data_IF_873534256945
#
_entry.id   IF_873534256945
#
_cell.length_a   1.000
_cell.length_b   1.000
_cell.length_c   1.000
_cell.angle_alpha   90.00
_cell.angle_beta   90.00
_cell.angle_gamma   90.00
#
_symmetry.space_group_name_H-M   'P 1'
#
loop_
_entity.id
_entity.type
_entity.pdbx_description
1 polymer ?
#
# COMPACT_ATOMS: atom_id res chain seq x y z
N UNK A 1 3.42 -29.21 10.48
CA UNK A 1 3.87 -27.28 10.58
C UNK A 1 2.42 -26.47 11.04
N UNK A 2 3.07 -25.41 11.71
CA UNK A 2 1.91 -24.59 11.94
C UNK A 2 1.50 -23.61 11.42
N UNK A 3 0.46 -23.22 11.45
CA UNK A 3 0.09 -21.34 10.36
C UNK A 3 1.30 -20.93 10.43
N UNK A 4 1.46 -20.31 11.71
CA UNK A 4 3.05 -19.23 12.09
C UNK A 4 4.39 -19.75 10.76
N UNK A 5 4.54 -20.88 10.93
CA UNK A 5 5.67 -21.56 10.25
C UNK A 5 5.35 -21.42 8.36
N UNK A 6 4.14 -21.58 8.13
CA UNK A 6 4.02 -21.52 6.70
C UNK A 6 4.16 -20.14 6.08
N UNK A 7 3.90 -19.46 7.07
CA UNK A 7 3.64 -17.54 7.20
C UNK A 7 5.60 -17.15 6.75
N UNK A 8 6.28 -17.81 7.69
CA UNK A 8 7.63 -17.56 7.51
C UNK A 8 8.35 -18.16 6.77
N UNK A 9 8.06 -19.22 6.39
CA UNK A 9 8.59 -19.88 4.81
C UNK A 9 8.39 -19.22 3.53
N UNK A 10 7.43 -17.96 3.47
CA UNK A 10 6.42 -17.21 2.23
C UNK A 10 7.13 -16.42 2.41
N UNK A 11 7.66 -15.71 3.43
CA UNK A 11 8.36 -14.45 3.84
C UNK A 11 9.94 -14.20 4.37
N UNK A 12 10.58 -15.85 3.74
CA UNK A 12 12.12 -16.05 3.47
C UNK A 12 12.59 -15.25 2.25
N UNK A 13 14.07 -15.03 2.30
CA UNK A 13 14.16 -14.49 0.53
C UNK A 13 14.87 -16.05 0.34
N UNK A 14 15.28 -16.01 -1.02
CA UNK A 14 15.76 -17.28 -1.65
C UNK A 14 16.95 -17.58 -1.15
N UNK A 15 16.96 -18.80 -0.20
CA UNK A 15 18.40 -19.55 0.08
C UNK A 15 17.84 -19.16 1.97
N UNK A 16 17.74 -18.18 2.31
CA UNK A 16 17.98 -17.89 3.94
C UNK A 16 16.86 -18.51 4.74
N UNK A 17 17.03 -19.33 5.60
CA UNK A 17 16.33 -19.92 6.85
C UNK A 17 15.67 -19.54 7.61
N UNK A 18 15.70 -18.23 7.70
CA UNK A 18 15.05 -17.47 8.76
C UNK A 18 14.47 -16.04 7.95
N UNK A 19 12.81 -15.84 8.56
CA UNK A 19 12.51 -14.92 7.77
C UNK A 19 12.58 -13.33 8.42
N UNK A 20 12.49 -12.11 8.06
CA UNK A 20 12.70 -11.01 8.68
C UNK A 20 11.77 -10.37 10.19
N UNK A 21 11.36 -11.50 9.93
CA UNK A 21 10.40 -11.03 11.45
C UNK A 21 11.12 -11.45 12.42
N UNK A 22 11.80 -12.86 11.95
CA UNK A 22 12.47 -13.40 13.51
C UNK A 22 13.90 -13.17 13.56
N UNK A 23 14.62 -12.94 12.22
CA UNK A 23 15.91 -11.86 12.87
C UNK A 23 15.58 -10.78 13.93
N UNK A 24 14.78 -10.07 13.20
CA UNK A 24 14.83 -8.80 14.62
C UNK A 24 14.11 -9.36 16.42
N UNK A 25 13.40 -10.95 15.98
CA UNK A 25 13.52 -11.41 17.49
C UNK A 25 14.53 -11.92 18.07
N UNK A 26 15.65 -12.51 17.15
CA UNK A 26 16.79 -12.73 17.72
C UNK A 26 17.62 -11.61 18.43
N UNK A 27 17.68 -10.47 18.03
CA UNK A 27 18.73 -9.32 18.10
C UNK A 27 17.96 -8.58 19.41
N UNK A 28 16.61 -8.62 19.41
CA UNK A 28 15.73 -7.96 20.86
C UNK A 28 15.96 -8.70 22.33
N UNK A 29 16.07 -10.70 21.94
CA UNK A 29 16.56 -10.99 22.71
C UNK A 29 17.79 -10.86 23.31
N UNK A 30 18.63 -10.09 22.66
CA UNK A 30 19.86 -9.96 23.30
C UNK A 30 19.89 -8.54 23.69
N UNK A 31 19.25 -7.84 23.62
CA UNK A 31 18.95 -6.37 23.96
C UNK A 31 18.40 -6.27 25.55
N UNK A 32 17.53 -7.49 25.61
CA UNK A 32 16.54 -7.20 27.04
C UNK A 32 17.84 -7.56 28.16
N UNK A 33 18.57 -7.99 27.94
CA UNK A 33 19.85 -8.52 29.08
C UNK A 33 20.53 -7.27 30.29
N UNK A 34 20.19 -6.19 29.73
CA UNK A 34 21.41 -4.70 29.91
C UNK A 34 19.96 -3.64 30.88
N UNK A 35 18.84 -4.27 31.30
CA UNK A 35 17.93 -2.91 31.81
C UNK A 35 17.01 -3.34 32.97
N UNK A 36 17.47 -3.52 34.03
CA UNK A 36 16.23 -3.68 35.18
C UNK A 36 17.07 -2.66 36.14
N UNK A 37 15.52 -1.50 36.13
CA UNK A 37 15.50 -0.78 37.73
C UNK A 37 14.19 -0.07 37.49
N UNK A 38 13.98 -0.62 38.92
CA UNK A 38 12.66 -0.51 39.36
C UNK A 38 12.10 1.04 39.45
N UNK A 39 11.06 1.29 39.54
CA UNK A 39 10.23 2.36 41.00
C UNK A 39 8.80 2.25 40.38
N UNK A 40 8.01 2.81 41.73
CA UNK A 40 6.75 2.23 41.99
C UNK A 40 6.01 3.20 42.02
N UNK A 41 4.98 3.70 41.79
CA UNK A 41 3.56 4.37 43.26
C UNK A 41 3.12 5.87 42.85
N UNK A 42 2.22 5.95 42.32
CA UNK A 42 1.35 6.62 43.31
C UNK A 42 -0.11 7.41 42.74
N UNK A 43 -1.48 7.19 43.16
CA UNK A 43 -2.20 8.30 43.44
C UNK A 43 -3.19 8.43 42.30
N UNK A 44 -4.38 8.25 42.76
CA UNK A 44 -5.61 9.19 42.38
C UNK A 44 -5.48 10.67 42.88
N UNK A 45 -6.43 11.31 41.71
CA UNK A 45 -7.16 12.38 42.16
C UNK A 45 -8.66 12.65 41.02
N UNK A 46 -9.69 12.37 41.64
CA UNK A 46 -10.84 13.13 41.02
C UNK A 46 -10.26 14.83 40.94
N UNK A 47 -11.24 15.18 40.10
CA UNK A 47 -11.65 16.76 39.62
C UNK A 47 -13.30 16.81 38.77
N UNK A 48 -13.98 17.14 39.10
CA UNK A 48 -15.33 17.19 38.51
C UNK A 48 -14.78 18.86 37.83
N UNK A 49 -15.70 18.95 36.78
CA UNK A 49 -15.59 20.09 36.34
C UNK A 49 -17.05 20.34 35.81
N UNK A 50 -17.29 21.31 36.26
CA UNK A 50 -18.76 22.33 36.24
C UNK A 50 -18.90 23.53 34.99
N UNK A 51 -19.59 23.40 34.28
CA UNK A 51 -19.27 23.96 32.95
C UNK A 51 -20.45 25.52 33.60
N UNK A 52 -19.76 26.04 33.61
CA UNK A 52 -20.50 27.90 33.45
C UNK A 52 -20.17 28.48 32.52
N UNK A 53 -21.23 28.53 31.80
CA UNK A 53 -21.27 29.71 30.37
C UNK A 53 -20.57 31.22 31.38
N UNK A 54 -19.94 32.09 30.73
CA UNK A 54 -19.14 33.42 30.81
C UNK A 54 -18.97 33.84 29.26
N UNK A 55 -19.68 34.32 28.61
CA UNK A 55 -19.77 35.40 27.75
C UNK A 55 -19.08 36.31 27.89
N UNK A 56 -17.94 37.00 27.43
CA UNK A 56 -17.03 38.47 27.89
C UNK A 56 -16.10 38.70 26.98
N UNK A 57 -15.73 39.15 25.90
CA UNK A 57 -14.89 40.27 25.92
C UNK A 57 -13.41 39.48 24.89
N UNK A 58 -13.38 39.34 23.92
CA UNK A 58 -12.24 38.97 23.04
C UNK A 58 -11.55 40.17 23.30
N UNK A 59 -9.87 39.93 23.58
CA UNK A 59 -9.13 40.45 23.57
C UNK A 59 -8.05 40.29 22.38
N UNK A 60 -7.77 41.37 21.38
CA UNK A 60 -6.83 40.98 20.46
C UNK A 60 -5.29 40.80 20.96
N UNK A 61 -4.79 39.50 21.28
CA UNK A 61 -3.43 39.57 21.76
C UNK A 61 -2.94 38.81 20.39
N UNK A 62 -1.68 39.49 19.83
CA UNK A 62 -0.71 39.07 19.12
C UNK A 62 -0.67 38.23 17.88
N UNK A 63 -1.21 38.31 16.92
CA UNK A 63 -0.74 37.95 15.57
C UNK A 63 0.40 37.80 15.29
N UNK A 64 1.42 38.76 15.65
CA UNK A 64 2.41 39.20 14.63
C UNK A 64 3.94 38.22 14.91
N UNK A 65 3.44 37.28 16.04
CA UNK A 65 4.73 36.28 16.55
C UNK A 65 4.48 35.02 16.06
N UNK A 66 3.46 34.33 15.37
CA UNK A 66 3.37 33.31 14.53
C UNK A 66 3.96 32.95 13.33
N UNK A 67 4.64 34.02 12.29
CA UNK A 67 4.79 33.94 11.34
C UNK A 67 5.99 34.22 11.20
N UNK A 68 6.73 34.20 12.26
CA UNK A 68 8.65 34.01 12.38
C UNK A 68 9.11 32.89 13.04
N UNK A 69 7.58 32.12 13.33
CA UNK A 69 8.55 30.64 13.72
C UNK A 69 8.31 29.64 12.35
N UNK A 70 7.79 30.14 11.18
CA UNK A 70 7.45 28.83 10.12
C UNK A 70 8.68 29.02 8.94
N UNK A 71 9.75 29.78 8.99
CA UNK A 71 11.36 29.87 8.70
C UNK A 71 12.02 28.46 9.36
N UNK A 72 12.52 27.39 9.11
CA UNK A 72 12.97 26.48 9.50
C UNK A 72 12.48 25.09 10.53
N UNK A 73 11.12 24.92 10.04
CA UNK A 73 10.75 23.40 10.39
C UNK A 73 11.00 23.00 9.25
N UNK A 74 12.39 22.36 9.00
CA UNK A 74 13.39 21.49 8.27
C UNK A 74 12.10 19.94 7.87
N UNK A 75 11.32 20.46 7.17
CA UNK A 75 10.14 19.36 7.03
C UNK A 75 10.77 18.00 6.28
N UNK A 76 11.04 16.76 7.25
CA UNK A 76 11.71 16.01 6.92
C UNK A 76 10.86 15.36 5.67
N UNK A 77 11.68 14.79 4.36
CA UNK A 77 10.86 14.24 3.76
C UNK A 77 9.85 13.12 4.33
N UNK A 78 8.76 13.24 3.54
CA UNK A 78 8.18 11.94 3.71
C UNK A 78 7.68 10.56 2.57
N UNK A 79 7.21 9.76 2.63
CA UNK A 79 6.73 8.29 2.07
C UNK A 79 5.84 8.22 1.14
N UNK A 80 5.86 8.08 -0.34
CA UNK A 80 4.67 7.62 -0.54
C UNK A 80 4.81 6.11 -0.75
N UNK A 81 3.90 4.85 -0.10
CA UNK A 81 3.70 3.52 -0.22
C UNK A 81 2.45 3.13 -0.88
N UNK A 82 2.85 1.98 -1.07
CA UNK A 82 1.60 1.32 -1.86
C UNK A 82 1.34 0.35 -1.01
N UNK A 83 -0.02 -0.34 -0.17
CA UNK A 83 -0.50 -1.52 0.27
C UNK A 83 -1.59 -2.19 -0.61
N UNK A 84 -1.62 -3.32 -0.52
CA UNK A 84 -2.74 -4.43 -0.48
C UNK A 84 -3.28 -5.25 0.40
N UNK A 85 -4.11 -5.99 -0.17
CA UNK A 85 -4.32 -7.97 0.75
C UNK A 85 -3.14 -8.51 0.69
N UNK A 86 -2.82 -9.33 1.85
CA UNK A 86 -1.82 -10.41 0.85
C UNK A 86 -2.35 -11.94 0.71
N UNK A 87 -3.74 -11.76 0.32
CA UNK A 87 -3.99 -13.07 -0.47
C UNK A 87 -4.28 -12.52 -1.46
N UNK A 88 -4.01 -11.35 -2.20
CA UNK A 88 -3.97 -10.80 -3.61
C UNK A 88 -2.67 -11.07 -4.14
N UNK A 89 -1.60 -11.68 -3.02
CA UNK A 89 -0.34 -11.62 -3.63
C UNK A 89 -0.16 -13.33 -3.44
N UNK A 90 -0.35 -13.96 -3.62
CA UNK A 90 -0.57 -15.34 -3.37
C UNK A 90 -0.47 -16.18 -5.59
N UNK A 91 0.27 -16.96 -4.89
CA UNK A 91 -0.49 -17.84 -6.58
C UNK A 91 -1.03 -17.87 -6.89
N UNK A 92 -2.31 -18.48 -6.78
CA UNK A 92 -3.18 -18.49 -6.96
C UNK A 92 -4.46 -17.44 -5.95
N UNK A 93 -4.65 -16.41 -6.30
CA UNK A 93 -5.79 -15.36 -5.33
C UNK A 93 -6.93 -15.65 -5.18
N UNK A 94 -6.96 -15.90 -3.78
CA UNK A 94 -8.44 -16.45 -2.83
C UNK A 94 -9.16 -15.20 -2.95
N UNK A 95 -10.01 -15.66 -2.90
CA UNK A 95 -11.40 -14.98 -3.03
C UNK A 95 -11.59 -14.50 -1.59
N UNK A 96 -11.99 -13.40 -0.77
CA UNK A 96 -12.59 -13.17 0.42
C UNK A 96 -14.06 -12.95 0.18
N UNK A 97 -14.90 -13.67 1.38
CA UNK A 97 -16.37 -13.13 1.80
C UNK A 97 -16.19 -11.82 2.31
N UNK A 98 -15.72 -11.44 2.92
CA UNK A 98 -15.60 -10.12 3.58
C UNK A 98 -15.37 -8.53 2.59
N UNK A 99 -14.91 -8.78 1.43
CA UNK A 99 -14.32 -7.85 0.83
C UNK A 99 -14.94 -8.09 -0.51
N UNK A 100 -16.23 -6.99 -0.61
CA UNK A 100 -16.79 -6.38 -1.52
C UNK A 100 -17.14 -5.20 -2.44
N UNK A 101 -16.97 -5.04 -3.73
CA UNK A 101 -17.02 -3.79 -4.62
C UNK A 101 -18.55 -3.19 -4.84
N UNK A 102 -18.28 -2.28 -4.21
CA UNK A 102 -19.71 -1.40 -4.56
C UNK A 102 -19.80 -0.57 -5.72
N UNK A 103 -20.98 -0.62 -6.43
CA UNK A 103 -21.53 -0.14 -7.68
C UNK A 103 -21.27 1.67 -7.00
N UNK A 104 -20.77 2.22 -8.01
CA UNK A 104 -20.26 3.67 -7.96
C UNK A 104 -21.76 4.10 -7.68
N UNK A 105 -21.85 5.08 -6.20
CA UNK A 105 -22.70 5.60 -6.30
C UNK A 105 -22.48 7.93 -6.05
N UNK A 106 -23.46 8.35 -6.75
CA UNK A 106 -22.67 9.58 -6.01
C UNK A 106 -23.14 10.34 -4.87
N UNK A 107 -23.41 9.36 -3.99
CA UNK A 107 -23.64 9.53 -2.33
C UNK A 107 -22.07 8.46 -1.33
N UNK A 108 -22.16 9.06 -0.75
CA UNK A 108 -21.22 8.70 0.26
C UNK A 108 -21.77 6.95 0.77
N UNK A 109 -22.77 7.14 0.62
CA UNK A 109 -23.18 5.12 1.35
C UNK A 109 -22.77 4.21 -0.08
N UNK A 110 -23.25 3.16 0.35
CA UNK A 110 -23.13 1.88 -0.23
C UNK A 110 -24.58 1.07 -0.19
N UNK A 111 -24.91 0.93 -1.63
CA UNK A 111 -25.91 0.38 -1.89
C UNK A 111 -25.53 -1.76 -1.65
N UNK A 112 -25.98 -2.04 -0.29
CA UNK A 112 -25.28 -3.43 0.05
C UNK A 112 -26.12 -4.40 -1.37
N UNK A 113 -27.43 -4.21 -1.44
CA UNK A 113 -27.95 -4.93 -2.32
C UNK A 113 -27.31 -4.76 -3.74
N UNK A 114 -26.18 -3.96 -4.17
CA UNK A 114 -25.39 -3.56 -5.06
C UNK A 114 -23.96 -4.12 -5.04
N UNK A 115 -23.66 -4.77 -4.43
CA UNK A 115 -22.54 -4.86 -4.13
C UNK A 115 -22.07 -6.52 -4.65
N UNK A 116 -20.78 -6.72 -5.61
CA UNK A 116 -20.81 -7.99 -5.78
C UNK A 116 -19.08 -8.34 -5.13
N UNK A 117 -19.03 -9.70 -4.94
CA UNK A 117 -17.61 -9.96 -4.22
C UNK A 117 -16.48 -9.74 -5.18
N UNK A 118 -15.37 -9.41 -4.85
CA UNK A 118 -14.41 -9.06 -5.42
C UNK A 118 -13.47 -10.21 -6.11
N UNK A 119 -13.72 -10.20 -7.49
CA UNK A 119 -12.86 -11.13 -8.08
C UNK A 119 -11.28 -10.69 -8.04
N UNK A 120 -10.46 -11.64 -7.91
CA UNK A 120 -9.06 -11.04 -7.32
C UNK A 120 -8.13 -12.06 -8.56
N UNK A 121 -8.89 -12.48 -9.50
CA UNK A 121 -8.24 -12.97 -10.61
C UNK A 121 -6.95 -12.21 -11.46
N UNK A 122 -7.66 -11.50 -12.56
CA UNK A 122 -7.13 -10.42 -12.99
C UNK A 122 -6.32 -9.34 -12.42
N UNK A 123 -7.25 -8.78 -11.61
CA UNK A 123 -6.91 -7.38 -11.00
C UNK A 123 -6.80 -7.66 -9.46
N UNK A 124 -5.93 -6.31 -9.20
CA UNK A 124 -5.78 -6.24 -7.81
C UNK A 124 -6.12 -5.17 -7.33
N UNK A 125 -6.35 -5.28 -5.66
CA UNK A 125 -6.81 -3.62 -4.88
C UNK A 125 -6.03 -3.18 -4.43
N UNK A 126 -5.46 -1.76 -4.73
CA UNK A 126 -4.61 -1.31 -4.00
C UNK A 126 -4.89 -0.16 -3.34
N UNK A 127 -4.40 0.45 -2.14
CA UNK A 127 -4.20 1.37 -1.81
C UNK A 127 -3.20 2.29 -2.24
N UNK A 128 -2.98 3.56 -2.33
CA UNK A 128 -1.44 4.19 -2.43
C UNK A 128 -1.81 5.41 -0.89
N UNK A 129 -0.73 5.42 0.15
CA UNK A 129 -0.75 6.66 0.61
C UNK A 129 0.28 7.40 0.90
N UNK A 130 0.62 8.60 1.71
CA UNK A 130 1.33 8.95 2.46
C UNK A 130 1.77 9.30 3.91
N UNK A 131 2.64 8.94 4.21
CA UNK A 131 3.22 9.28 5.58
C UNK A 131 4.39 9.62 6.36
N UNK A 132 4.96 10.30 7.09
CA UNK A 132 5.81 11.32 7.28
C UNK A 132 6.84 10.12 8.85
N UNK A 133 6.03 8.92 8.65
CA UNK A 133 6.80 8.04 9.54
C UNK A 133 7.32 6.87 9.00
N UNK A 134 8.05 5.63 9.35
CA UNK A 134 8.21 4.73 8.42
C UNK A 134 6.94 4.17 7.59
N UNK A 135 6.53 3.41 6.49
CA UNK A 135 5.82 2.59 5.83
C UNK A 135 5.14 1.57 6.58
N UNK A 136 5.74 0.89 7.52
CA UNK A 136 5.52 -0.40 7.93
C UNK A 136 4.82 -0.25 8.90
N UNK A 137 5.33 1.16 9.88
CA UNK A 137 4.56 1.55 10.90
C UNK A 137 2.95 2.09 10.62
N UNK A 138 3.25 2.71 9.87
CA UNK A 138 1.38 3.06 9.12
C UNK A 138 0.93 2.00 8.38
N UNK A 139 1.29 1.12 8.13
CA UNK A 139 0.20 -0.34 7.21
C UNK A 139 0.12 -1.10 8.72
N UNK A 140 0.75 -1.10 9.63
CA UNK A 140 0.09 -1.64 10.96
C UNK A 140 -0.96 -0.56 11.63
N UNK A 141 -0.62 0.60 11.49
CA UNK A 141 -2.03 1.70 11.79
C UNK A 141 -2.94 1.39 11.19
N UNK A 142 -2.73 0.83 9.80
CA UNK A 142 -3.90 0.27 8.96
C UNK A 142 -4.52 -0.44 9.16
N UNK A 143 -4.10 -1.67 9.92
CA UNK A 143 -3.95 -2.85 10.17
C UNK A 143 -5.17 -2.99 11.01
N UNK A 144 -4.38 -2.33 12.42
CA UNK A 144 -5.30 -1.90 13.60
C UNK A 144 -6.42 -0.95 13.40
N UNK A 145 -6.77 0.00 12.57
CA UNK A 145 -7.96 0.23 12.42
C UNK A 145 -8.82 -0.35 11.91
N UNK A 146 -8.57 -1.54 10.67
CA UNK A 146 -9.61 -2.16 10.07
C UNK A 146 -9.84 -3.45 10.62
N UNK A 147 -9.03 -3.66 11.80
CA UNK A 147 -9.09 -5.23 12.26
C UNK A 147 -8.72 -5.94 11.11
N UNK A 148 -8.09 -5.97 10.09
CA UNK A 148 -7.69 -7.00 8.90
C UNK A 148 -6.11 -7.12 9.13
N UNK A 149 -6.02 -8.53 9.73
CA UNK A 149 -3.86 -8.56 9.81
C UNK A 149 -2.98 -8.45 8.51
N UNK A 150 -3.77 -8.72 7.43
CA UNK A 150 -3.34 -9.28 6.45
C UNK A 150 -2.89 -8.23 5.29
N UNK A 151 -2.21 -6.79 5.57
CA UNK A 151 -2.10 -5.65 4.51
C UNK A 151 -0.84 -6.02 4.80
N UNK A 152 0.10 -5.85 3.21
CA UNK A 152 1.11 -5.48 2.70
C UNK A 152 1.54 -4.74 1.88
N UNK A 153 2.96 -4.52 2.50
CA UNK A 153 3.42 -3.04 1.11
C UNK A 153 3.72 -4.01 -0.15
N UNK A 154 3.52 -3.16 -0.97
CA UNK A 154 3.68 -3.48 -2.43
C UNK A 154 5.17 -2.96 -2.93
N UNK A 155 5.99 -3.40 -3.68
CA UNK A 155 6.99 -2.83 -4.41
C UNK A 155 7.46 -3.25 -5.60
N UNK A 156 7.95 -2.10 -6.83
CA UNK A 156 8.14 -2.04 -7.99
C UNK A 156 8.80 -3.52 -8.24
N UNK A 157 7.96 -4.40 -9.13
CA UNK A 157 8.48 -5.94 -9.39
C UNK A 157 7.89 -6.80 -8.60
N UNK A 158 7.20 -6.31 -7.20
CA UNK A 158 6.61 -7.36 -6.52
C UNK A 158 5.47 -8.48 -7.39
N UNK A 159 5.24 -7.63 -8.83
CA UNK A 159 4.03 -8.86 -9.31
C UNK A 159 4.53 -9.26 -10.58
N UNK A 160 6.09 -9.27 -10.80
CA UNK A 160 6.87 -10.06 -12.06
C UNK A 160 6.65 -11.30 -12.11
N UNK A 161 6.55 -12.21 -11.46
CA UNK A 161 6.71 -13.73 -11.10
C UNK A 161 5.04 -14.39 -12.24
N UNK A 162 4.16 -13.38 -11.81
CA UNK A 162 2.67 -13.45 -12.10
C UNK A 162 2.31 -12.89 -13.84
N UNK A 163 2.87 -12.15 -13.91
CA UNK A 163 2.81 -11.33 -15.53
C UNK A 163 3.98 -12.20 -16.53
N UNK A 164 4.46 -12.71 -16.36
CA UNK A 164 5.47 -13.63 -16.99
C UNK A 164 5.19 -14.97 -17.36
N UNK A 165 4.05 -15.45 -16.71
CA UNK A 165 3.28 -16.52 -16.66
C UNK A 165 2.70 -16.35 -17.55
N UNK A 166 1.60 -15.24 -17.64
CA UNK A 166 0.39 -14.94 -18.49
C UNK A 166 0.71 -14.92 -19.94
N UNK A 167 2.09 -14.42 -19.88
CA UNK A 167 2.71 -14.20 -21.03
C UNK A 167 3.51 -15.53 -21.92
N UNK A 168 3.88 -16.13 -20.73
CA UNK A 168 4.66 -16.79 -21.41
C UNK A 168 3.32 -18.47 -21.83
N UNK A 169 2.29 -18.06 -21.24
CA UNK A 169 1.30 -19.27 -21.84
C UNK A 169 0.48 -18.91 -22.83
N UNK A 170 0.58 -17.48 -22.94
CA UNK A 170 -0.03 -16.98 -24.35
C UNK A 170 1.00 -17.61 -25.52
N UNK A 171 2.12 -17.33 -25.45
CA UNK A 171 3.62 -17.67 -25.95
C UNK A 171 3.62 -19.13 -26.20
N UNK A 172 3.20 -20.07 -24.91
CA UNK A 172 3.39 -21.30 -25.62
C UNK A 172 1.99 -21.91 -26.26
N UNK A 173 1.10 -21.48 -26.45
CA UNK A 173 -0.11 -21.06 -26.66
C UNK A 173 0.43 -20.98 -28.63
N UNK A 174 0.91 -19.95 -28.76
CA UNK A 174 1.17 -19.82 -29.84
C UNK A 174 3.00 -20.47 -30.23
N UNK A 175 3.39 -20.94 -29.43
CA UNK A 175 4.06 -22.26 -30.04
C UNK A 175 3.82 -23.44 -30.43
N UNK A 176 2.74 -23.51 -29.61
CA UNK A 176 2.40 -25.08 -29.95
C UNK A 176 1.49 -25.44 -31.23
N UNK A 177 0.26 -23.81 -31.74
CA UNK A 177 0.32 -23.96 -32.99
C UNK A 177 0.96 -23.36 -34.20
N UNK A 178 2.21 -22.24 -33.64
CA UNK A 178 3.12 -22.65 -34.57
C UNK A 178 4.23 -23.84 -34.82
N UNK A 179 4.18 -24.28 -34.06
CA UNK A 179 4.91 -26.10 -34.00
C UNK A 179 4.12 -26.82 -35.46
N UNK A 180 2.72 -27.16 -34.48
CA UNK A 180 1.57 -27.69 -35.52
C UNK A 180 1.69 -27.17 -36.95
N UNK A 181 1.87 -25.90 -37.19
CA UNK A 181 1.84 -25.58 -38.34
C UNK A 181 3.46 -25.20 -39.03
N UNK A 182 4.55 -25.43 -37.96
CA UNK A 182 5.81 -25.99 -38.72
C UNK A 182 5.76 -27.07 -39.44
N UNK A 183 4.88 -27.97 -39.06
CA UNK A 183 4.79 -29.48 -39.64
C UNK A 183 4.43 -29.41 -40.75
N UNK A 184 3.42 -28.05 -41.31
CA UNK A 184 3.26 -28.18 -42.49
C UNK A 184 3.93 -27.18 -43.67
N UNK A 185 4.76 -26.50 -42.95
CA UNK A 185 5.58 -25.73 -43.86
C UNK A 185 7.27 -26.14 -44.23
N UNK A 186 6.91 -26.53 -45.47
CA UNK A 186 8.52 -27.05 -46.04
C UNK A 186 9.14 -25.62 -46.14
N UNK A 187 9.85 -24.95 -45.20
CA UNK A 187 10.99 -24.31 -45.04
C UNK A 187 12.20 -24.60 -44.67
N UNK A 188 13.41 -24.64 -45.25
CA UNK A 188 14.52 -24.82 -45.75
C UNK A 188 15.60 -24.35 -43.77
N UNK A 189 15.81 -25.40 -42.93
CA UNK A 189 16.63 -25.19 -41.87
C UNK A 189 17.67 -24.52 -42.16
N UNK A 190 17.78 -23.17 -41.47
CA UNK A 190 19.20 -22.69 -41.40
C UNK A 190 19.01 -21.97 -39.50
N UNK A 191 20.20 -22.76 -38.46
CA UNK A 191 19.78 -22.68 -37.13
C UNK A 191 20.67 -21.61 -37.13
N UNK A 192 20.66 -20.61 -36.65
CA UNK A 192 20.85 -19.52 -35.83
C UNK A 192 21.07 -19.49 -34.36
N UNK A 193 21.99 -20.38 -33.56
CA UNK A 193 21.98 -20.50 -31.95
C UNK A 193 22.84 -19.11 -31.56
N UNK A 194 21.80 -18.38 -30.95
CA UNK A 194 22.29 -17.01 -30.38
C UNK A 194 21.16 -16.77 -29.60
N UNK A 195 20.97 -16.32 -28.27
CA UNK A 195 20.21 -15.37 -27.16
C UNK A 195 20.30 -16.23 -25.96
N UNK A 196 20.62 -17.38 -25.71
CA UNK A 196 20.69 -17.93 -23.99
C UNK A 196 21.47 -17.61 -23.06
N UNK A 197 22.34 -16.06 -22.92
CA UNK A 197 23.12 -15.44 -22.08
C UNK A 197 22.79 -14.11 -21.97
N UNK A 198 21.46 -13.48 -21.94
CA UNK A 198 21.29 -12.31 -21.66
C UNK A 198 20.48 -12.05 -21.07
N UNK A 199 20.11 -12.56 -19.76
CA UNK A 199 18.85 -12.88 -18.91
C UNK A 199 19.03 -12.71 -17.31
N UNK A 200 20.24 -12.77 -17.10
CA UNK A 200 20.08 -12.78 -15.51
C UNK A 200 20.42 -11.31 -14.36
N UNK A 201 20.49 -10.56 -15.39
CA UNK A 201 20.59 -9.29 -14.49
C UNK A 201 19.81 -8.26 -14.37
N UNK A 202 18.33 -8.41 -15.52
CA UNK A 202 17.37 -7.57 -15.16
C UNK A 202 16.81 -7.22 -14.10
N UNK A 203 17.47 -5.70 -13.43
CA UNK A 203 16.36 -5.49 -12.26
C UNK A 203 14.86 -6.09 -12.58
N UNK A 204 13.71 -6.86 -11.51
CA UNK A 204 12.64 -7.40 -12.17
C UNK A 204 11.38 -6.39 -12.85
N UNK A 205 11.71 -5.20 -12.97
CA UNK A 205 10.87 -4.55 -14.31
C UNK A 205 11.43 -4.22 -15.33
N UNK A 206 13.02 -4.34 -15.43
CA UNK A 206 13.77 -3.61 -16.41
C UNK A 206 14.25 -1.94 -16.12
N UNK A 207 13.53 -1.31 -15.22
CA UNK A 207 13.12 -0.05 -15.21
C UNK A 207 14.14 0.37 -13.96
N UNK A 208 14.55 1.35 -13.76
CA UNK A 208 15.66 2.32 -12.72
C UNK A 208 14.45 3.27 -12.12
N UNK A 209 14.07 3.31 -10.80
CA UNK A 209 13.58 4.35 -10.16
C UNK A 209 14.28 5.21 -9.30
N UNK A 210 14.44 6.27 -9.76
CA UNK A 210 15.14 7.18 -9.17
C UNK A 210 14.69 7.41 -7.59
N UNK A 211 13.53 7.75 -7.16
CA UNK A 211 12.47 8.30 -6.02
C UNK A 211 12.80 7.06 -5.18
N UNK A 212 12.96 5.95 -5.14
CA UNK A 212 13.00 4.52 -4.48
C UNK A 212 13.99 4.38 -3.23
N UNK A 213 13.18 4.03 -2.01
CA UNK A 213 14.26 4.55 -0.67
C UNK A 213 15.37 2.99 -1.13
N UNK A 214 15.82 2.95 0.11
CA UNK A 214 17.36 1.46 0.08
C UNK A 214 16.27 0.17 -0.13
N UNK A 215 15.33 0.16 0.70
CA UNK A 215 14.46 -1.02 1.06
C UNK A 215 13.30 -1.67 0.09
N UNK A 216 13.33 -0.70 -1.07
CA UNK A 216 12.71 -0.63 -2.34
C UNK A 216 10.70 -0.59 -1.46
N UNK A 217 10.55 -0.25 -0.63
CA UNK A 217 9.37 -0.55 -0.01
C UNK A 217 8.50 1.00 -0.11
N UNK A 218 9.01 1.82 -0.19
CA UNK A 218 8.44 3.48 -0.79
C UNK A 218 9.57 4.04 -1.66
N UNK A 219 8.38 5.12 -2.31
CA UNK A 219 8.64 6.38 -2.66
C UNK A 219 9.35 7.49 -1.72
N UNK A 220 10.43 8.31 -1.75
CA UNK A 220 10.82 9.72 -1.07
C UNK A 220 10.41 11.00 -1.50
N UNK A 221 9.54 12.05 -0.65
CA UNK A 221 8.88 12.93 -1.50
C UNK A 221 8.86 14.05 -0.52
N UNK A 222 9.76 15.81 -0.76
CA UNK A 222 9.68 16.56 0.15
C UNK A 222 8.13 17.11 0.71
N UNK A 223 7.19 17.18 -0.78
CA UNK A 223 5.67 17.27 -0.03
C UNK A 223 4.81 15.90 -0.83
N UNK A 224 5.15 15.15 0.46
CA UNK A 224 4.21 13.60 0.15
C UNK A 224 2.79 13.70 -0.02
N UNK A 225 1.97 14.91 0.76
CA UNK A 225 0.58 14.96 0.61
C UNK A 225 0.23 15.57 -0.72
N UNK A 226 0.99 16.30 -1.23
CA UNK A 226 0.65 17.54 -2.66
C UNK A 226 1.22 15.85 -3.82
N UNK A 227 1.81 15.23 -3.84
CA UNK A 227 2.24 13.96 -4.76
C UNK A 227 1.26 12.93 -4.62
N UNK A 228 0.63 12.76 -3.47
CA UNK A 228 -0.47 11.56 -2.92
C UNK A 228 -1.76 12.19 -3.91
N UNK A 229 -2.03 12.85 -3.54
CA UNK A 229 -3.13 14.01 -3.99
C UNK A 229 -3.17 13.63 -5.43
N UNK A 230 -2.22 14.23 -6.50
CA UNK A 230 -1.86 13.79 -7.63
C UNK A 230 -1.66 12.35 -8.03
N UNK A 231 -1.14 11.96 -7.48
CA UNK A 231 -1.11 10.26 -7.75
C UNK A 231 -2.39 10.01 -7.88
N UNK A 232 -3.46 10.30 -6.83
CA UNK A 232 -4.97 9.96 -6.65
C UNK A 232 -5.72 10.78 -7.84
N UNK A 233 -5.56 12.11 -7.90
CA UNK A 233 -5.93 12.26 -9.83
C UNK A 233 -5.84 11.35 -10.45
N UNK A 234 -4.75 11.24 -10.86
CA UNK A 234 -4.19 10.38 -12.13
C UNK A 234 -4.89 9.12 -12.08
N UNK A 235 -4.55 8.17 -11.01
CA UNK A 235 -5.39 6.85 -10.87
C UNK A 235 -6.68 7.27 -10.64
N UNK A 236 -7.45 7.59 -10.37
CA UNK A 236 -8.89 8.32 -10.46
C UNK A 236 -9.55 8.18 -11.69
N UNK A 237 -8.76 8.95 -12.82
CA UNK A 237 -8.90 9.18 -14.22
C UNK A 237 -8.72 8.35 -15.28
N UNK A 238 -7.81 7.44 -14.50
CA UNK A 238 -7.59 6.15 -15.34
C UNK A 238 -8.50 5.01 -14.84
N UNK A 239 -8.33 4.52 -14.14
CA UNK A 239 -8.85 3.29 -12.96
C UNK A 239 -10.32 3.52 -12.48
N UNK A 240 -11.07 4.91 -12.03
CA UNK A 240 -11.93 4.98 -11.45
C UNK A 240 -11.43 5.36 -9.94
N UNK A 241 -12.90 5.42 -8.87
CA UNK A 241 -12.92 5.63 -7.87
C UNK A 241 -14.18 3.91 -7.47
N UNK A 242 -12.73 3.07 -6.47
CA UNK A 242 -13.99 2.05 -6.21
C UNK A 242 -14.15 2.04 -4.62
N UNK A 243 -15.55 2.40 -4.28
CA UNK A 243 -16.17 1.89 -2.94
C UNK A 243 -15.98 0.65 -2.74
N UNK A 244 -15.27 0.61 -1.36
CA UNK A 244 -15.04 -1.25 -1.20
C UNK A 244 -15.83 -0.89 0.20
N UNK A 245 -16.62 -2.05 0.65
CA UNK A 245 -17.13 -2.17 1.98
C UNK A 245 -16.18 -3.47 2.22
N UNK A 246 -16.33 -3.18 3.76
CA UNK A 246 -15.09 -4.07 4.72
C UNK A 246 -15.70 -4.48 5.67
N UNK A 247 -15.91 -5.45 5.86
CA UNK A 247 -16.88 -6.04 7.35
C UNK A 247 -16.17 -5.26 8.62
N UNK A 248 -14.32 -5.82 8.35
CA UNK A 248 -14.05 -5.09 9.63
C UNK A 248 -13.70 -3.64 9.97
N UNK A 249 -13.77 -2.93 8.71
CA UNK A 249 -14.27 -1.39 9.22
C UNK A 249 -15.78 -1.73 9.86
N UNK A 250 -16.70 -2.20 9.60
CA UNK A 250 -17.77 -1.96 10.47
C UNK A 250 -17.99 -2.13 11.39
N UNK A 251 -18.35 -1.02 12.37
CA UNK A 251 -18.73 -0.84 13.77
C UNK A 251 -19.78 -0.76 14.55
N UNK A 252 -20.33 -1.15 15.44
CA UNK A 252 -21.74 -0.89 15.99
C UNK A 252 -20.87 0.41 17.29
N UNK A 253 -21.95 1.72 16.96
CA UNK A 253 -21.31 2.76 17.53
C UNK A 253 -23.34 2.77 18.46
N UNK A 254 -22.79 3.28 19.89
CA UNK A 254 -24.16 4.11 20.47
C UNK A 254 -24.22 5.43 19.79
N UNK A 255 -25.06 5.51 19.60
CA UNK A 255 -25.42 6.96 19.37
C UNK A 255 -25.84 7.95 20.59
N UNK A 256 -26.11 9.21 20.13
CA UNK A 256 -26.71 10.12 21.79
C UNK A 256 -27.49 9.95 22.22
N UNK A 257 -28.58 9.72 21.45
CA UNK A 257 -30.01 8.35 21.74
C UNK A 257 -29.92 6.94 22.70
N UNK A 258 -28.97 6.70 22.65
CA UNK A 258 -28.41 5.41 23.22
C UNK A 258 -29.18 4.18 21.97
N UNK A 259 -29.55 4.50 21.01
CA UNK A 259 -29.48 3.58 20.08
C UNK A 259 -28.22 3.16 19.10
N UNK A 260 -28.34 1.71 19.13
CA UNK A 260 -27.26 1.27 18.04
C UNK A 260 -26.90 1.65 16.38
N UNK A 261 -25.68 2.64 16.26
CA UNK A 261 -26.31 2.50 14.49
C UNK A 261 -24.36 2.23 14.46
N UNK A 262 -24.76 1.08 13.30
CA UNK A 262 -23.93 0.54 12.55
C UNK A 262 -23.21 1.69 11.72
N UNK A 263 -21.74 1.70 12.16
CA UNK A 263 -20.78 2.71 10.90
C UNK A 263 -20.87 2.03 10.26
N UNK A 264 -20.71 2.11 8.23
CA UNK A 264 -20.40 1.79 7.77
C UNK A 264 -18.68 2.15 7.03
N UNK A 265 -18.86 0.53 6.76
CA UNK A 265 -17.55 -0.02 6.48
C UNK A 265 -16.96 0.24 5.58
N UNK A 266 -17.33 1.14 5.13
CA UNK A 266 -16.89 1.94 3.64
C UNK A 266 -15.50 2.43 3.12
N UNK A 267 -15.02 2.13 2.30
CA UNK A 267 -13.20 2.87 1.62
C UNK A 267 -13.58 3.56 0.51
N UNK A 268 -13.13 4.34 0.24
CA UNK A 268 -13.09 5.06 -0.99
C UNK A 268 -11.99 5.67 -1.35
N UNK A 269 -10.81 5.09 -1.26
CA UNK A 269 -9.13 5.10 -1.22
C UNK A 269 -8.73 4.23 -2.19
N UNK A 270 -9.14 3.46 -2.47
CA UNK A 270 -8.58 1.59 -3.36
C UNK A 270 -9.49 2.02 -4.51
N UNK A 271 -7.83 1.45 -5.37
CA UNK A 271 -7.75 1.57 -6.69
C UNK A 271 -7.80 0.57 -7.32
N UNK A 272 -8.59 -0.23 -8.07
CA UNK A 272 -9.18 -1.68 -8.61
C UNK A 272 -8.04 -1.85 -10.13
N UNK A 273 -6.91 -2.17 -9.98
CA UNK A 273 -5.91 -2.17 -10.94
C UNK A 273 -5.82 -3.10 -12.02
N UNK A 274 -5.92 -3.67 -12.75
CA UNK A 274 -5.58 -4.66 -14.05
C UNK A 274 -3.74 -5.16 -13.71
N UNK A 275 -3.89 -6.34 -13.24
CA UNK A 275 -2.65 -6.64 -12.66
C UNK A 275 -1.43 -6.13 -13.41
N UNK A 276 -1.62 -6.27 -14.67
CA UNK A 276 -0.81 -6.18 -16.22
C UNK A 276 -0.15 -4.72 -16.40
N UNK A 277 -1.25 -3.88 -15.23
CA UNK A 277 -1.06 -1.89 -15.38
C UNK A 277 0.14 -1.82 -14.43
N UNK A 278 0.53 -2.10 -13.24
CA UNK A 278 1.01 -2.74 -12.11
C UNK A 278 2.25 -1.20 -12.33
N UNK A 279 2.57 -1.95 -13.60
CA UNK A 279 3.87 -0.99 -14.71
C UNK A 279 3.89 0.03 -14.49
N UNK A 280 2.58 0.79 -14.31
CA UNK A 280 2.34 1.94 -15.53
C UNK A 280 1.63 2.75 -13.90
N UNK A 281 1.23 2.42 -12.71
CA UNK A 281 1.25 2.75 -11.18
C UNK A 281 2.74 2.67 -10.88
N UNK A 282 3.77 2.16 -11.10
CA UNK A 282 5.07 2.49 -10.68
C UNK A 282 5.68 3.82 -11.05
N UNK A 283 5.40 4.11 -12.61
CA UNK A 283 5.73 5.24 -12.91
C UNK A 283 5.20 6.51 -12.85
N UNK A 284 3.73 6.49 -12.73
CA UNK A 284 3.06 7.59 -12.52
C UNK A 284 3.48 8.20 -11.15
N UNK A 285 4.02 7.26 -9.79
CA UNK A 285 4.29 7.32 -8.44
C UNK A 285 5.47 8.32 -8.65
N UNK A 286 6.47 7.19 -9.76
CA UNK A 286 7.93 7.68 -9.30
C UNK A 286 8.19 9.20 -10.35
N UNK A 287 7.22 9.62 -11.22
CA UNK A 287 6.94 10.87 -12.04
C UNK A 287 6.73 11.70 -11.05
N UNK A 288 5.73 11.70 -10.28
CA UNK A 288 4.86 12.76 -9.55
C UNK A 288 6.15 12.78 -8.21
N UNK A 289 6.77 11.26 -7.53
CA UNK A 289 7.83 12.25 -6.28
C UNK A 289 8.77 13.19 -7.48
N UNK A 290 9.49 12.81 -8.28
CA UNK A 290 10.73 13.49 -8.68
C UNK A 290 10.14 15.19 -9.73
N UNK A 291 8.91 15.52 -10.08
CA UNK A 291 8.95 16.30 -10.60
C UNK A 291 8.38 17.80 -9.35
N UNK A 292 8.30 17.08 -7.99
CA UNK A 292 7.88 18.07 -7.21
C UNK A 292 9.80 18.35 -6.58
N UNK A 293 11.02 18.00 -6.74
CA UNK A 293 12.43 18.32 -7.03
C UNK A 293 12.51 19.15 -7.86
N UNK A 294 11.89 19.64 -9.01
CA UNK A 294 12.52 20.65 -9.68
C UNK A 294 11.84 21.77 -9.87
N UNK A 295 10.70 21.99 -8.39
CA UNK A 295 10.14 23.19 -8.35
C UNK A 295 10.61 24.17 -7.69
N UNK A 296 11.98 24.10 -7.81
CA UNK A 296 12.51 25.24 -6.45
C UNK A 296 13.90 25.74 -7.95
N UNK A 297 13.23 27.42 -7.75
CA UNK A 297 14.07 28.45 -8.77
C UNK A 297 13.11 28.99 -9.89
N UNK A 298 11.80 29.67 -9.73
CA UNK A 298 11.68 30.90 -10.55
C UNK A 298 11.23 31.45 -9.16
N UNK A 299 11.83 32.48 -8.42
CA UNK A 299 11.39 33.76 -7.82
C UNK A 299 11.92 35.14 -8.73
N UNK A 300 10.80 35.06 -9.40
CA UNK A 300 11.05 36.51 -10.38
C UNK A 300 10.92 37.69 -9.16
#
# INVERSE_FOLDING_TARGET
MTKKGLQCKLSALPNEKVCHVHIKYQNDTRNKNNSSVKTATSKQKNSNYNYNNNLGKVKNYKYENYEKNLSEIDEKPGHIYVFTYAHMMYSTPTEKSYLHLAAPTNTRGIDYNRTTPFDTSDKILIKVGYTRKSPEIRVNEWREQCGHSEFILLYPGCLVPTYQNLENKKKQKITLLSKMMSKLSLSNNRKRNDDKEILLNRQHTGRKYTGLNSTKTCFVSNNPYQVEQNIHRILRGRYGYGKMFCEGCSRQKIDSNKNTVKTLGIHTEWFLIPRNEMGIVWEVINEQCNSSSNTRFFKT
#
